data_IF_150342964968
#
_entry.id   IF_150342964968
#
_cell.length_a   1.000
_cell.length_b   1.000
_cell.length_c   1.000
_cell.angle_alpha   90.00
_cell.angle_beta   90.00
_cell.angle_gamma   90.00
#
_symmetry.space_group_name_H-M   'P 1'
#
loop_
_entity.id
_entity.type
_entity.pdbx_description
1 polymer ?
#
# COMPACT_ATOMS: atom_id res chain seq x y z
N UNK A 1 18.89 -31.63 -34.14
CA UNK A 1 18.46 -32.90 -34.13
C UNK A 1 18.87 -33.52 -32.97
N UNK A 2 17.91 -33.81 -31.75
CA UNK A 2 18.86 -34.29 -31.05
C UNK A 2 17.79 -35.96 -30.82
N UNK A 3 18.57 -36.84 -30.66
CA UNK A 3 18.05 -38.47 -30.85
C UNK A 3 18.55 -39.16 -29.39
N UNK A 4 17.40 -39.50 -28.86
CA UNK A 4 17.72 -40.12 -27.29
C UNK A 4 17.76 -41.66 -27.49
N UNK A 5 19.01 -42.25 -27.88
CA UNK A 5 18.98 -43.76 -27.80
C UNK A 5 18.91 -44.30 -26.41
N UNK A 6 18.50 -44.77 -25.77
CA UNK A 6 17.61 -45.36 -24.72
C UNK A 6 17.62 -46.94 -25.03
N UNK A 7 19.02 -47.70 -25.17
CA UNK A 7 18.53 -48.74 -25.29
C UNK A 7 18.06 -50.35 -24.67
N UNK A 8 16.68 -50.04 -24.44
CA UNK A 8 15.90 -50.84 -23.01
C UNK A 8 14.94 -51.44 -24.22
N UNK A 9 15.03 -52.33 -25.01
CA UNK A 9 14.59 -53.54 -25.40
C UNK A 9 12.83 -53.15 -26.28
N UNK A 10 12.74 -51.76 -26.29
CA UNK A 10 11.31 -51.76 -27.27
C UNK A 10 11.54 -50.45 -27.76
N UNK A 11 11.95 -50.13 -28.46
CA UNK A 11 12.37 -48.13 -29.10
C UNK A 11 10.90 -48.25 -29.53
N UNK A 12 10.66 -47.15 -28.92
CA UNK A 12 9.16 -46.34 -29.46
C UNK A 12 10.35 -44.74 -29.86
N UNK A 13 10.67 -45.12 -31.06
CA UNK A 13 11.46 -43.79 -32.19
C UNK A 13 10.25 -43.10 -32.12
N UNK A 14 10.40 -41.55 -31.13
CA UNK A 14 9.60 -40.68 -31.81
C UNK A 14 10.34 -38.96 -31.80
N UNK A 15 10.33 -38.78 -33.02
CA UNK A 15 10.77 -37.38 -33.40
C UNK A 15 10.50 -36.66 -33.09
N UNK A 16 10.75 -35.60 -32.05
CA UNK A 16 10.34 -34.51 -31.73
C UNK A 16 10.90 -32.84 -32.29
N UNK A 17 9.79 -32.10 -32.52
CA UNK A 17 10.56 -30.77 -33.19
C UNK A 17 10.62 -29.91 -31.57
N UNK A 18 11.82 -29.31 -31.62
CA UNK A 18 12.37 -27.93 -30.40
C UNK A 18 11.32 -27.00 -31.43
N UNK A 19 10.26 -26.66 -30.09
CA UNK A 19 9.81 -25.80 -30.34
C UNK A 19 10.39 -24.00 -29.67
N UNK A 20 11.55 -24.06 -28.49
CA UNK A 20 11.74 -23.46 -27.85
C UNK A 20 13.04 -23.94 -27.24
N UNK A 21 13.71 -23.16 -26.19
CA UNK A 21 14.58 -23.00 -24.86
C UNK A 21 14.35 -22.80 -23.58
N UNK A 22 13.98 -23.23 -22.90
CA UNK A 22 13.48 -22.12 -21.80
C UNK A 22 14.79 -21.56 -20.77
N UNK A 23 14.74 -20.44 -20.00
CA UNK A 23 16.15 -19.93 -19.66
C UNK A 23 16.30 -19.84 -17.94
N UNK A 24 17.02 -19.49 -17.46
CA UNK A 24 16.60 -19.11 -15.69
C UNK A 24 16.98 -20.28 -14.90
N UNK A 25 17.80 -21.46 -15.62
CA UNK A 25 18.12 -22.56 -14.75
C UNK A 25 19.81 -22.52 -14.11
N UNK A 26 19.98 -21.31 -14.66
CA UNK A 26 21.81 -21.29 -14.44
C UNK A 26 21.88 -20.63 -12.26
N UNK A 27 22.38 -21.86 -11.53
CA UNK A 27 22.82 -21.84 -10.68
C UNK A 27 22.27 -23.04 -9.43
N UNK A 28 20.93 -23.61 -10.38
CA UNK A 28 20.25 -24.57 -9.66
C UNK A 28 20.92 -26.14 -9.42
N UNK A 29 21.94 -26.51 -9.74
CA UNK A 29 22.79 -27.58 -10.94
C UNK A 29 23.47 -27.98 -8.98
N UNK A 30 23.45 -26.98 -8.15
CA UNK A 30 24.71 -27.45 -6.45
C UNK A 30 23.56 -27.94 -5.91
N UNK A 31 22.15 -28.08 -5.81
CA UNK A 31 21.24 -28.76 -5.20
C UNK A 31 20.66 -30.04 -5.02
N UNK A 32 20.87 -30.39 -6.90
CA UNK A 32 20.21 -31.61 -7.29
C UNK A 32 21.24 -32.94 -6.85
N UNK A 33 20.31 -33.99 -6.28
CA UNK A 33 20.89 -35.14 -5.93
C UNK A 33 21.50 -36.14 -7.27
N UNK A 34 20.40 -35.95 -7.79
CA UNK A 34 20.27 -37.27 -9.51
C UNK A 34 19.93 -36.26 -10.52
N UNK A 35 20.66 -36.94 -11.86
CA UNK A 35 20.48 -36.24 -13.04
C UNK A 35 19.32 -35.30 -13.70
N UNK A 36 18.44 -36.33 -13.44
CA UNK A 36 16.68 -35.54 -13.53
C UNK A 36 16.58 -34.75 -12.67
N UNK A 37 16.81 -33.84 -11.17
CA UNK A 37 16.40 -32.99 -10.44
C UNK A 37 17.27 -31.90 -11.12
N UNK A 38 18.31 -31.78 -11.80
CA UNK A 38 18.77 -30.75 -12.53
C UNK A 38 17.61 -30.19 -13.62
N UNK A 39 17.32 -29.02 -13.28
CA UNK A 39 16.64 -28.11 -14.15
C UNK A 39 16.95 -27.92 -15.66
N UNK A 40 18.39 -28.07 -15.67
CA UNK A 40 18.65 -27.93 -17.44
C UNK A 40 18.42 -29.19 -17.92
N UNK A 41 18.35 -30.16 -17.15
CA UNK A 41 18.38 -31.39 -17.82
C UNK A 41 16.57 -32.24 -18.40
N UNK A 42 15.77 -30.91 -17.48
CA UNK A 42 14.42 -31.16 -18.00
C UNK A 42 14.07 -30.59 -19.31
N UNK A 43 12.84 -31.35 -20.15
CA UNK A 43 12.12 -30.90 -20.84
C UNK A 43 10.85 -30.54 -20.88
N UNK A 44 10.14 -29.98 -21.63
CA UNK A 44 8.54 -29.63 -21.72
C UNK A 44 8.33 -30.54 -23.07
N UNK A 45 6.88 -31.20 -23.18
CA UNK A 45 6.79 -31.59 -24.09
C UNK A 45 4.74 -31.88 -24.02
N UNK A 46 4.37 -31.74 -25.43
CA UNK A 46 2.49 -31.42 -24.63
C UNK A 46 2.49 -32.74 -24.29
N UNK A 47 1.24 -32.72 -23.51
CA UNK A 47 0.68 -33.66 -22.92
C UNK A 47 0.05 -34.73 -24.06
N UNK A 48 -0.35 -34.69 -25.09
CA UNK A 48 -0.80 -35.28 -25.62
C UNK A 48 0.14 -36.58 -26.78
N UNK A 49 1.18 -35.95 -26.34
CA UNK A 49 2.48 -36.21 -26.99
C UNK A 49 3.15 -37.53 -26.45
N UNK A 50 2.99 -37.34 -25.14
CA UNK A 50 3.73 -38.32 -23.61
C UNK A 50 2.53 -39.51 -23.67
N UNK A 51 1.18 -38.92 -23.92
CA UNK A 51 -0.08 -40.08 -23.77
C UNK A 51 0.34 -40.86 -25.01
N UNK A 52 0.11 -40.50 -26.38
CA UNK A 52 1.17 -41.75 -27.55
C UNK A 52 1.73 -42.31 -27.70
N UNK A 53 3.24 -42.21 -26.69
CA UNK A 53 4.33 -42.81 -26.04
C UNK A 53 3.80 -43.90 -24.80
N UNK A 54 3.45 -43.49 -23.70
CA UNK A 54 3.38 -43.86 -22.94
C UNK A 54 2.24 -44.42 -22.28
N UNK A 55 1.28 -44.29 -23.21
CA UNK A 55 0.01 -45.06 -22.77
C UNK A 55 -0.83 -44.48 -21.39
N UNK A 56 -0.86 -42.76 -20.92
CA UNK A 56 -1.00 -42.57 -19.80
C UNK A 56 -2.17 -42.82 -19.19
N UNK A 57 -2.09 -43.27 -17.44
CA UNK A 57 -3.56 -44.02 -16.67
C UNK A 57 -3.71 -42.98 -16.09
N UNK A 58 -4.08 -41.67 -16.70
CA UNK A 58 -4.30 -40.35 -15.64
C UNK A 58 -3.01 -39.46 -15.45
N UNK A 59 -3.12 -38.75 -14.70
CA UNK A 59 -2.34 -37.60 -14.36
C UNK A 59 -1.93 -37.45 -12.81
N UNK A 60 -0.60 -37.12 -12.41
CA UNK A 60 0.28 -37.49 -10.98
C UNK A 60 -0.78 -36.07 -9.57
N UNK A 61 -0.14 -35.14 -10.95
CA UNK A 61 -0.48 -34.03 -10.74
C UNK A 61 -1.56 -32.47 -11.31
N UNK A 62 -2.47 -31.94 -9.94
CA UNK A 62 -3.00 -30.74 -10.79
C UNK A 62 -2.95 -28.93 -10.50
N UNK A 63 -2.56 -29.04 -10.78
CA UNK A 63 -1.79 -27.20 -10.41
C UNK A 63 -2.56 -26.06 -10.78
N UNK A 64 -3.53 -26.04 -10.17
CA UNK A 64 -4.64 -24.74 -10.21
C UNK A 64 -4.08 -23.00 -9.61
N UNK A 65 -4.59 -22.43 -10.63
CA UNK A 65 -3.68 -20.89 -10.06
C UNK A 65 -5.04 -20.17 -9.46
N UNK A 66 -4.87 -19.50 -8.53
CA UNK A 66 -5.84 -18.40 -8.56
C UNK A 66 -5.15 -17.09 -8.40
N UNK A 67 -6.01 -15.81 -8.71
CA UNK A 67 -5.46 -14.33 -8.73
C UNK A 67 -5.22 -13.67 -7.60
N UNK A 68 -5.78 -14.31 -6.07
CA UNK A 68 -5.62 -13.95 -4.65
C UNK A 68 -5.11 -15.01 -3.80
N UNK A 69 -4.40 -14.83 -3.03
CA UNK A 69 -4.28 -16.17 -1.56
C UNK A 69 -5.90 -16.44 -1.12
N UNK A 70 -6.90 -15.40 -1.23
CA UNK A 70 -8.16 -15.41 -0.53
C UNK A 70 -8.91 -16.62 -1.50
N UNK A 71 -8.98 -15.86 -2.52
CA UNK A 71 -9.32 -17.14 -3.64
C UNK A 71 -8.92 -18.54 -3.56
N UNK A 72 -7.84 -18.65 -3.47
CA UNK A 72 -7.38 -20.04 -3.02
C UNK A 72 -7.71 -20.71 -1.95
N UNK A 73 -8.01 -20.20 -0.65
CA UNK A 73 -8.74 -20.97 0.09
C UNK A 73 -10.08 -21.30 -0.05
N UNK A 74 -10.87 -20.33 -1.37
CA UNK A 74 -11.88 -20.88 -1.16
C UNK A 74 -12.18 -21.43 -2.26
N UNK A 75 -11.29 -21.62 -3.60
CA UNK A 75 -11.03 -22.22 -4.63
C UNK A 75 -11.38 -24.17 -4.34
N UNK A 76 -9.83 -23.90 -2.70
CA UNK A 76 -9.71 -25.02 -2.52
C UNK A 76 -10.78 -25.81 -2.32
N UNK A 77 -11.41 -24.86 -0.75
CA UNK A 77 -12.48 -25.56 -0.67
C UNK A 77 -13.80 -26.61 -1.93
N UNK A 78 -13.74 -25.11 -2.49
CA UNK A 78 -14.71 -26.05 -3.38
C UNK A 78 -14.10 -27.42 -4.36
N UNK A 79 -13.08 -27.41 -4.74
CA UNK A 79 -12.29 -28.24 -5.16
C UNK A 79 -12.94 -29.98 -4.61
N UNK A 80 -12.49 -29.33 -3.31
CA UNK A 80 -12.76 -30.51 -1.99
C UNK A 80 -13.77 -31.12 -2.06
N UNK A 81 -15.08 -30.47 -2.26
CA UNK A 81 -16.11 -30.69 -2.34
C UNK A 81 -17.09 -31.01 -3.34
N UNK A 82 -15.99 -31.24 -4.37
CA UNK A 82 -16.72 -31.67 -6.07
C UNK A 82 -17.18 -33.31 -5.81
N UNK A 83 -17.91 -33.85 -6.27
CA UNK A 83 -18.40 -35.10 -6.23
C UNK A 83 -17.60 -36.58 -6.28
N UNK A 84 -16.63 -35.74 -7.47
CA UNK A 84 -15.53 -36.52 -8.09
C UNK A 84 -14.01 -36.38 -7.40
N UNK A 85 -13.96 -35.69 -6.51
CA UNK A 85 -12.83 -35.53 -5.55
C UNK A 85 -13.27 -35.61 -4.13
N UNK A 86 -14.28 -36.02 -3.59
CA UNK A 86 -14.69 -36.07 -2.50
C UNK A 86 -14.64 -37.77 -1.83
N UNK A 87 -13.82 -37.89 -1.05
CA UNK A 87 -13.48 -39.45 -0.39
C UNK A 87 -12.29 -40.08 -1.04
N UNK A 88 -11.47 -39.50 -2.22
CA UNK A 88 -10.85 -40.07 -2.79
C UNK A 88 -9.45 -39.53 -1.70
N UNK A 89 -7.97 -40.13 -2.37
CA UNK A 89 -6.69 -40.38 -1.93
C UNK A 89 -5.58 -38.82 -2.31
N UNK A 90 -6.38 -37.75 -3.13
CA UNK A 90 -6.45 -36.54 -3.09
C UNK A 90 -4.97 -35.91 -2.10
N UNK A 91 -4.27 -35.60 -2.27
CA UNK A 91 -2.99 -34.50 -1.15
C UNK A 91 -3.21 -32.87 -1.71
N UNK A 92 -3.89 -32.06 -1.21
CA UNK A 92 -3.89 -30.78 -1.00
C UNK A 92 -3.21 -29.67 -0.87
N UNK A 93 -2.68 -29.22 -1.44
CA UNK A 93 -1.46 -28.44 -0.82
C UNK A 93 -1.42 -26.83 -1.62
N UNK A 94 -1.15 -25.73 -0.53
CA UNK A 94 -1.75 -24.75 -0.83
C UNK A 94 0.03 -23.91 -0.92
N UNK A 95 0.07 -23.65 -2.29
CA UNK A 95 1.59 -22.62 -2.22
C UNK A 95 1.24 -21.37 -2.25
N UNK A 96 1.45 -20.53 -1.29
CA UNK A 96 1.11 -19.27 -0.92
C UNK A 96 3.24 -18.57 -0.73
N UNK A 97 3.45 -19.29 -0.61
CA UNK A 97 5.27 -19.42 -0.21
C UNK A 97 5.65 -17.95 -0.91
N UNK A 98 5.45 -18.30 -2.53
CA UNK A 98 5.98 -17.20 -3.34
C UNK A 98 5.16 -15.50 -3.19
N UNK A 99 3.98 -15.44 -2.40
CA UNK A 99 2.97 -14.48 -2.10
C UNK A 99 3.40 -14.15 -1.32
N UNK A 100 3.92 -14.90 -0.04
CA UNK A 100 4.51 -13.77 1.59
C UNK A 100 5.83 -13.53 1.48
N UNK A 101 6.59 -14.09 0.37
CA UNK A 101 7.70 -13.22 0.29
C UNK A 101 7.76 -12.23 -0.06
N UNK A 102 6.75 -11.59 -1.36
CA UNK A 102 6.34 -10.50 -1.93
C UNK A 102 5.92 -9.51 -1.17
N UNK A 103 4.48 -10.16 -0.52
CA UNK A 103 3.47 -9.19 0.58
C UNK A 103 3.98 -9.12 1.82
N UNK A 104 4.98 -10.22 2.35
CA UNK A 104 5.06 -9.70 3.91
C UNK A 104 6.16 -8.14 3.78
N UNK A 105 6.93 -8.34 2.76
CA UNK A 105 7.91 -6.58 3.05
C UNK A 105 6.99 -5.72 2.55
N UNK A 106 5.96 -5.72 1.71
CA UNK A 106 5.29 -4.87 1.02
C UNK A 106 4.35 -4.18 2.30
N UNK A 107 3.89 -5.18 3.10
CA UNK A 107 2.98 -4.25 3.85
C UNK A 107 3.55 -4.06 5.44
N UNK A 108 4.70 -4.59 5.42
CA UNK A 108 5.70 -4.08 6.09
C UNK A 108 5.91 -2.47 6.11
N UNK A 109 6.69 -2.28 4.61
CA UNK A 109 6.97 -1.21 4.46
C UNK A 109 5.83 0.03 4.32
N UNK A 110 4.38 -0.59 4.39
CA UNK A 110 3.46 0.30 4.50
C UNK A 110 3.39 0.77 5.90
N UNK A 111 3.16 0.10 6.60
CA UNK A 111 3.06 -0.08 8.09
C UNK A 111 3.90 1.33 8.61
N UNK A 112 5.32 1.03 7.96
CA UNK A 112 6.36 1.83 8.27
C UNK A 112 5.94 3.40 8.14
N UNK A 113 5.22 3.30 6.62
CA UNK A 113 5.13 4.61 6.22
C UNK A 113 3.91 5.57 7.25
N UNK A 114 2.97 4.50 7.25
CA UNK A 114 1.99 5.04 7.79
C UNK A 114 2.24 5.55 9.26
N UNK A 115 2.85 4.48 10.42
CA UNK A 115 3.77 5.54 11.43
C UNK A 115 4.57 6.90 11.23
N UNK A 116 5.15 6.90 10.21
CA UNK A 116 5.72 7.82 9.93
C UNK A 116 5.48 8.97 9.58
N UNK A 117 4.02 8.84 8.82
CA UNK A 117 2.57 9.66 8.78
C UNK A 117 2.38 10.37 9.85
N UNK A 118 1.94 9.56 10.66
CA UNK A 118 1.67 9.67 11.76
C UNK A 118 1.96 10.34 13.16
N UNK A 119 3.80 10.09 12.92
CA UNK A 119 4.21 11.11 14.06
C UNK A 119 4.33 12.14 13.27
N UNK A 120 4.97 12.35 12.30
CA UNK A 120 5.15 13.62 11.53
C UNK A 120 3.67 14.28 11.64
N UNK A 121 2.14 13.97 11.15
CA UNK A 121 1.18 14.68 11.49
C UNK A 121 1.08 15.06 13.18
N UNK A 122 1.46 14.70 14.12
CA UNK A 122 1.43 14.73 15.27
C UNK A 122 2.50 15.49 15.33
N UNK A 123 3.78 15.73 15.27
CA UNK A 123 4.42 16.94 15.44
C UNK A 123 3.76 18.24 15.03
N UNK A 124 3.12 18.15 13.77
CA UNK A 124 3.23 19.31 13.25
C UNK A 124 1.74 19.71 13.67
N UNK A 125 0.73 18.88 14.16
CA UNK A 125 -0.22 19.58 14.95
C UNK A 125 -0.31 20.43 16.38
N UNK A 126 0.90 19.81 17.40
CA UNK A 126 1.65 20.65 18.29
C UNK A 126 2.36 22.09 17.59
N UNK A 127 2.32 22.24 16.39
CA UNK A 127 3.25 23.44 15.95
C UNK A 127 2.47 24.49 15.69
N UNK A 128 1.42 23.77 15.14
CA UNK A 128 0.05 24.58 14.34
C UNK A 128 -0.57 25.00 15.71
N UNK A 129 -1.34 24.38 16.57
CA UNK A 129 -1.71 24.92 17.69
C UNK A 129 -0.97 25.92 18.45
N UNK A 130 0.61 25.86 18.86
CA UNK A 130 1.27 26.74 18.98
C UNK A 130 1.21 27.90 18.64
N UNK A 131 1.57 27.70 16.83
CA UNK A 131 1.27 28.97 16.10
C UNK A 131 0.36 29.74 16.38
N UNK A 132 -0.92 29.15 16.60
CA UNK A 132 -2.45 29.79 16.64
C UNK A 132 -2.36 30.59 18.04
N UNK A 133 -1.91 30.14 18.87
CA UNK A 133 -1.77 30.67 20.56
C UNK A 133 -1.23 31.61 20.43
N UNK A 134 0.14 31.66 20.12
CA UNK A 134 0.63 32.84 20.26
C UNK A 134 0.32 34.03 19.01
N UNK A 135 -0.26 33.50 18.03
CA UNK A 135 -0.70 34.68 17.14
C UNK A 135 -2.20 35.21 17.42
N UNK A 136 -3.06 34.71 18.40
CA UNK A 136 -4.29 35.16 19.25
C UNK A 136 -3.55 35.46 20.49
N UNK A 137 -3.01 35.68 21.40
CA UNK A 137 -2.46 36.42 22.13
C UNK A 137 -1.17 37.91 21.85
N UNK A 138 -1.10 37.65 20.04
CA UNK A 138 -0.76 39.40 19.75
C UNK A 138 -1.81 39.74 19.41
N UNK A 139 -2.84 39.85 18.85
CA UNK A 139 -4.12 40.35 19.13
C UNK A 139 -4.31 40.33 20.24
N UNK A 140 -4.11 40.54 21.59
CA UNK A 140 -5.10 40.90 22.48
C UNK A 140 -6.01 42.28 22.85
N UNK A 141 -5.23 43.37 21.50
CA UNK A 141 -5.28 44.84 21.75
C UNK A 141 -7.07 45.07 21.14
N UNK A 142 -7.08 44.30 20.07
CA UNK A 142 -7.98 44.21 18.91
C UNK A 142 -9.19 43.78 19.56
N UNK A 143 -8.72 42.35 20.41
CA UNK A 143 -10.01 41.36 20.60
C UNK A 143 -10.66 42.58 22.44
N UNK A 144 -9.41 43.82 23.26
CA UNK A 144 -9.94 43.70 23.95
C UNK A 144 -10.96 45.56 23.47
N UNK A 145 -10.10 45.76 22.41
CA UNK A 145 -11.21 46.84 21.92
C UNK A 145 -12.57 46.17 21.21
N UNK A 146 -12.84 45.41 20.91
CA UNK A 146 -14.38 44.83 20.24
C UNK A 146 -15.05 44.32 21.59
N UNK A 147 -14.25 43.85 22.82
CA UNK A 147 -15.27 43.38 24.01
C UNK A 147 -16.03 44.86 24.21
N UNK A 148 -14.84 46.15 24.31
CA UNK A 148 -15.53 47.24 24.98
C UNK A 148 -16.47 48.22 23.89
N UNK A 149 -16.47 47.76 22.90
CA UNK A 149 -17.51 47.65 21.79
C UNK A 149 -18.69 47.19 22.03
N UNK A 150 -19.20 46.29 22.74
CA UNK A 150 -19.77 45.11 23.23
C UNK A 150 -20.23 44.28 22.46
N UNK A 151 -19.31 43.98 21.91
CA UNK A 151 -19.47 42.58 20.95
C UNK A 151 -19.26 41.22 22.09
N UNK A 152 -20.41 40.49 21.32
CA UNK A 152 -19.99 38.68 22.37
C UNK A 152 -18.89 38.08 22.37
N UNK A 153 -18.47 37.56 23.49
CA UNK A 153 -17.19 36.63 23.46
C UNK A 153 -17.47 35.13 22.37
N UNK A 154 -18.30 35.06 22.02
CA UNK A 154 -18.77 34.10 20.84
C UNK A 154 -18.98 34.85 19.39
N UNK A 155 -18.83 35.73 19.24
CA UNK A 155 -18.86 36.64 17.91
C UNK A 155 -17.39 36.28 17.68
N UNK A 156 -16.63 37.36 18.37
CA UNK A 156 -14.86 36.92 18.48
C UNK A 156 -14.46 35.77 18.13
N UNK A 157 -14.87 34.71 18.71
CA UNK A 157 -14.47 33.41 18.69
C UNK A 157 -14.70 32.92 17.11
N UNK A 158 -15.84 33.24 16.80
CA UNK A 158 -16.74 32.91 14.99
C UNK A 158 -15.61 33.82 14.34
N UNK A 159 -15.69 34.64 14.22
CA UNK A 159 -14.14 35.62 13.31
C UNK A 159 -13.17 35.17 13.41
N UNK A 160 -12.43 34.77 14.43
CA UNK A 160 -11.38 33.45 14.08
C UNK A 160 -11.62 32.57 13.75
N UNK A 161 -12.52 31.80 13.96
CA UNK A 161 -13.16 30.61 13.33
C UNK A 161 -13.32 30.61 12.04
N UNK A 162 -14.18 31.91 11.40
CA UNK A 162 -14.13 31.98 9.78
C UNK A 162 -12.89 32.30 9.02
N UNK A 163 -11.76 33.55 9.53
CA UNK A 163 -10.62 33.48 9.37
C UNK A 163 -9.84 32.25 8.93
N UNK A 164 -9.46 31.31 9.97
CA UNK A 164 -9.12 30.35 10.10
C UNK A 164 -9.19 29.15 8.70
N UNK A 165 -10.70 29.11 9.15
CA UNK A 165 -11.36 28.19 8.12
C UNK A 165 -11.43 28.67 6.08
N UNK A 166 -11.45 29.57 6.00
CA UNK A 166 -10.79 30.29 4.74
C UNK A 166 -9.45 30.33 4.40
N UNK A 167 -8.67 30.66 5.06
CA UNK A 167 -6.97 30.17 5.06
C UNK A 167 -6.81 28.78 5.27
N UNK A 168 -7.65 27.67 5.59
CA UNK A 168 -7.61 26.06 5.65
C UNK A 168 -7.84 25.86 4.26
N UNK A 169 -8.87 26.07 3.45
CA UNK A 169 -9.80 25.65 2.61
C UNK A 169 -8.39 26.19 0.83
N UNK A 170 -8.14 27.29 1.60
CA UNK A 170 -6.90 27.40 0.51
C UNK A 170 -5.48 26.67 0.60
N UNK A 171 -5.16 26.16 1.70
CA UNK A 171 -4.08 25.49 2.06
C UNK A 171 -4.52 24.22 1.53
N UNK A 172 -5.83 23.67 1.63
CA UNK A 172 -6.18 22.37 1.18
C UNK A 172 -5.67 22.00 -0.67
N UNK A 173 -6.30 23.53 -1.26
CA UNK A 173 -6.36 23.53 -2.30
C UNK A 173 -4.57 23.31 -3.20
N UNK A 174 -4.00 23.92 -2.24
CA UNK A 174 -2.10 24.47 -2.65
C UNK A 174 -1.68 22.89 -2.05
N UNK A 175 -1.94 21.98 -1.07
CA UNK A 175 -1.49 21.04 -0.77
C UNK A 175 -2.04 20.40 -1.53
N UNK A 176 -3.22 19.61 -2.37
CA UNK A 176 -3.88 18.67 -3.60
C UNK A 176 -2.54 19.22 -4.64
N UNK A 177 -2.28 20.51 -4.83
CA UNK A 177 -1.72 20.61 -6.26
C UNK A 177 -0.12 19.75 -5.81
N UNK A 178 0.68 20.42 -4.73
CA UNK A 178 1.78 19.89 -4.71
C UNK A 178 1.66 18.35 -4.46
N UNK A 179 0.93 17.69 -4.14
CA UNK A 179 0.81 16.10 -3.94
C UNK A 179 0.91 15.88 -4.91
N UNK A 180 0.18 16.12 -5.96
CA UNK A 180 0.14 15.61 -7.33
C UNK A 180 1.48 16.15 -7.83
N UNK A 181 2.33 16.99 -7.90
CA UNK A 181 3.19 17.44 -8.32
C UNK A 181 4.56 16.15 -7.30
N UNK A 182 4.34 16.18 -6.10
CA UNK A 182 5.34 15.29 -5.50
C UNK A 182 5.01 14.19 -5.92
N UNK A 183 3.83 13.35 -6.08
CA UNK A 183 3.52 11.62 -6.33
C UNK A 183 4.23 11.17 -7.52
N UNK A 184 4.33 12.21 -8.72
CA UNK A 184 4.88 11.98 -9.55
C UNK A 184 6.62 11.79 -9.19
N UNK A 185 6.79 12.51 -8.92
CA UNK A 185 8.58 12.19 -8.88
C UNK A 185 9.00 10.99 -7.44
N UNK A 186 7.72 10.54 -6.70
CA UNK A 186 8.30 9.58 -5.38
C UNK A 186 7.93 8.33 -6.44
N UNK A 187 7.00 7.91 -7.33
CA UNK A 187 6.84 7.35 -8.39
C UNK A 187 8.11 7.20 -8.90
N UNK A 188 8.63 8.31 -9.64
CA UNK A 188 9.88 8.10 -10.36
C UNK A 188 11.46 7.46 -9.65
N UNK A 189 11.32 7.91 -8.57
CA UNK A 189 12.18 7.89 -8.18
C UNK A 189 12.31 6.17 -7.13
N UNK A 190 11.22 6.03 -6.79
CA UNK A 190 10.88 4.63 -6.41
C UNK A 190 11.40 3.71 -7.49
N UNK A 191 10.90 3.69 -8.87
CA UNK A 191 11.09 2.84 -10.47
C UNK A 191 12.75 2.79 -10.73
N UNK A 192 13.33 4.02 -10.03
CA UNK A 192 14.60 4.03 -10.57
C UNK A 192 15.71 2.84 -9.68
N UNK A 193 14.89 3.31 -8.66
CA UNK A 193 15.74 1.92 -7.31
C UNK A 193 15.28 0.31 -7.75
N UNK A 194 14.54 0.08 -8.44
CA UNK A 194 13.92 -0.84 -8.60
C UNK A 194 14.66 -2.10 -10.15
N UNK A 195 15.30 -1.12 -10.96
CA UNK A 195 15.84 -1.44 -11.65
C UNK A 195 14.81 -1.47 -13.51
N UNK A 196 15.63 -1.68 -14.58
CA UNK A 196 15.13 -1.03 -15.69
C UNK A 196 13.46 -1.50 -16.08
N UNK A 197 12.88 -2.72 -15.69
CA UNK A 197 11.65 -3.97 -16.22
C UNK A 197 10.40 -3.34 -15.46
N UNK A 198 10.61 -2.47 -14.40
CA UNK A 198 8.88 -2.79 -14.04
C UNK A 198 8.46 -0.99 -14.45
N UNK A 199 7.04 -1.39 -15.54
CA UNK A 199 6.22 -0.67 -16.02
C UNK A 199 5.55 0.09 -15.23
N UNK A 200 6.13 1.56 -15.38
CA UNK A 200 5.10 2.18 -14.80
C UNK A 200 4.77 2.11 -13.47
N UNK A 201 5.58 2.50 -12.42
CA UNK A 201 4.40 2.75 -10.87
C UNK A 201 3.46 3.86 -11.04
N UNK A 202 2.20 3.58 -10.78
CA UNK A 202 0.87 4.91 -10.84
C UNK A 202 0.71 4.97 -9.30
N UNK A 203 1.85 6.01 -9.09
CA UNK A 203 1.04 6.79 -7.23
C UNK A 203 -0.46 7.03 -7.59
N UNK A 204 -1.23 6.82 -7.01
CA UNK A 204 -2.65 7.00 -6.85
C UNK A 204 -2.85 7.58 -5.44
N UNK A 205 -3.48 8.71 -5.58
CA UNK A 205 -4.02 9.13 -4.11
C UNK A 205 -5.41 9.01 -4.09
N UNK A 206 -5.27 8.01 -3.21
CA UNK A 206 -6.62 7.94 -2.47
C UNK A 206 -7.36 8.76 -1.71
N UNK A 207 -8.77 9.22 -2.54
CA UNK A 207 -9.52 10.25 -2.51
C UNK A 207 -10.28 10.22 -1.22
N UNK A 208 -10.38 9.03 -0.17
CA UNK A 208 -10.82 8.91 1.16
C UNK A 208 -9.74 8.95 2.19
N UNK A 209 -8.03 8.77 1.81
CA UNK A 209 -7.28 9.25 2.90
C UNK A 209 -7.39 10.44 3.02
N UNK A 210 -7.37 11.68 1.74
CA UNK A 210 -7.32 12.81 1.66
C UNK A 210 -8.47 13.38 2.73
N UNK A 211 -9.13 13.25 2.17
CA UNK A 211 -10.36 13.42 3.09
C UNK A 211 -10.32 13.00 4.88
N UNK A 212 -9.49 12.26 5.17
CA UNK A 212 -9.38 12.10 6.54
C UNK A 212 -9.01 12.52 6.95
N UNK A 213 -7.06 12.80 6.20
CA UNK A 213 -6.51 13.82 6.68
C UNK A 213 -6.93 15.59 6.94
N UNK A 214 -7.91 15.56 5.60
CA UNK A 214 -8.09 17.07 5.59
C UNK A 214 -9.53 17.35 6.55
N UNK A 215 -10.12 16.57 6.92
CA UNK A 215 -11.43 16.20 8.14
C UNK A 215 -10.45 16.29 9.65
N UNK A 216 -9.56 15.73 9.80
CA UNK A 216 -8.47 15.40 11.12
C UNK A 216 -8.15 17.17 10.97
N UNK A 217 -7.02 17.69 10.29
CA UNK A 217 -6.57 19.14 10.16
C UNK A 217 -7.88 20.51 10.32
N UNK A 218 -9.05 19.94 9.72
CA UNK A 218 -10.68 20.86 10.55
C UNK A 218 -10.46 20.86 11.60
N UNK A 219 -10.46 19.71 12.29
CA UNK A 219 -11.18 19.39 13.74
C UNK A 219 -10.23 20.15 15.07
N UNK A 220 -8.75 19.92 14.39
CA UNK A 220 -7.45 20.58 14.90
C UNK A 220 -7.93 21.84 14.81
N UNK A 221 -8.08 22.41 13.97
CA UNK A 221 -8.31 24.01 13.69
C UNK A 221 -9.47 24.60 14.60
N UNK A 222 -10.16 24.00 14.64
CA UNK A 222 -11.26 24.14 15.89
C UNK A 222 -10.86 24.24 16.61
N UNK A 223 -9.78 22.78 17.13
CA UNK A 223 -10.13 23.04 18.85
C UNK A 223 -8.68 23.97 19.28
N UNK A 224 -8.21 24.12 18.30
CA UNK A 224 -7.14 24.84 18.67
C UNK A 224 -6.87 26.58 18.54
N UNK A 225 -7.86 27.44 17.69
CA UNK A 225 -8.97 28.59 17.93
C UNK A 225 -9.87 28.60 18.78
N UNK A 226 -10.44 27.13 19.70
CA UNK A 226 -11.06 27.71 20.89
C UNK A 226 -10.32 27.51 21.77
N UNK A 227 -9.28 27.08 22.09
CA UNK A 227 -8.11 27.00 23.03
C UNK A 227 -7.96 28.42 23.75
N UNK A 228 -6.82 28.72 22.01
CA UNK A 228 -6.38 29.93 22.16
C UNK A 228 -7.61 31.08 22.66
N UNK A 229 -8.52 30.89 21.76
CA UNK A 229 -9.44 32.46 22.61
C UNK A 229 -10.25 31.80 23.75
N UNK A 230 -10.18 31.38 24.34
CA UNK A 230 -10.44 30.80 26.00
C UNK A 230 -8.90 31.47 26.44
N UNK A 231 -8.29 31.16 25.89
CA UNK A 231 -7.28 31.60 26.77
C UNK A 231 -7.00 32.97 27.08
N UNK A 232 -7.38 33.85 25.97
CA UNK A 232 -7.45 35.03 25.82
C UNK A 232 -8.83 35.92 26.28
N UNK A 233 -9.91 35.14 26.32
CA UNK A 233 -11.32 35.61 26.54
C UNK A 233 -11.22 35.82 28.19
N UNK A 234 -10.03 35.27 28.22
CA UNK A 234 -10.07 35.07 30.70
C UNK A 234 -9.76 35.81 31.09
N UNK A 235 -8.97 36.86 30.65
CA UNK A 235 -8.41 38.13 30.75
C UNK A 235 -9.24 38.58 31.02
N UNK A 236 -9.37 39.72 32.29
CA UNK A 236 -10.68 40.87 32.35
C UNK A 236 -9.79 41.89 31.66
N UNK A 237 -10.70 42.83 31.09
CA UNK A 237 -10.68 43.90 29.88
C UNK A 237 -9.80 44.30 31.08
N UNK A 238 -9.97 44.80 31.95
CA UNK A 238 -9.64 46.03 33.06
C UNK A 238 -7.68 45.89 33.26
N UNK A 239 -7.51 44.18 33.34
CA UNK A 239 -6.24 44.31 33.34
C UNK A 239 -5.41 44.33 32.12
N UNK A 240 -5.92 43.96 30.92
CA UNK A 240 -5.51 43.99 29.74
C UNK A 240 -5.11 45.72 29.63
N UNK A 241 -5.88 46.80 30.28
CA UNK A 241 -5.79 48.28 30.05
C UNK A 241 -5.34 49.11 31.05
N UNK A 242 -5.09 48.31 32.39
CA UNK A 242 -4.33 49.03 33.81
C UNK A 242 -2.41 48.56 33.17
N UNK A 243 -2.46 47.65 32.41
CA UNK A 243 -1.01 47.23 32.26
C UNK A 243 -0.19 48.23 31.02
N UNK A 244 -1.28 49.30 30.50
CA UNK A 244 -0.84 49.65 29.62
C UNK A 244 -0.21 51.43 30.29
N UNK A 245 0.06 51.40 31.58
CA UNK A 245 0.91 52.43 31.89
C UNK A 245 2.48 51.65 31.55
#
# INVERSE_FOLDING_TARGET
MFSTELDVGNEIDSTFKIVGIFSGTEGTTKEAITPDSIPANCGYVDISSIDELYELKGYDYLDVYAYSPEETKELMETIKNLPDVKGKTFTFNINTEDFDIVSTPLSSFGSIVDTAVLTITVIGMFVIVLFLVLWTRSRKKEIAVLLAVGRSKAEIVGQFLTENIWIAILSMFASTALSFGLANQIGSFIVSRLGENISKLTVQIATSDMLKVFGIGVILICLAVIVASYTVIRLQPKDILTKME
#
